data_IF_716915731141
#
_entry.id   IF_716915731141
#
_cell.length_a   1.000
_cell.length_b   1.000
_cell.length_c   1.000
_cell.angle_alpha   90.00
_cell.angle_beta   90.00
_cell.angle_gamma   90.00
#
_symmetry.space_group_name_H-M   'P 1'
#
loop_
_entity.id
_entity.type
_entity.pdbx_description
1 polymer ?
#
# COMPACT_ATOMS: atom_id res chain seq x y z
N UNK A 1 -21.14 -45.53 -43.26
CA UNK A 1 -20.62 -46.48 -42.32
C UNK A 1 -19.39 -45.47 -42.15
N UNK A 2 -18.91 -43.96 -41.26
CA UNK A 2 -17.95 -43.45 -41.58
C UNK A 2 -17.96 -42.84 -39.93
N UNK A 3 -16.80 -43.34 -39.15
CA UNK A 3 -16.94 -42.89 -38.14
C UNK A 3 -15.53 -41.45 -37.75
N UNK A 4 -16.21 -40.52 -36.99
CA UNK A 4 -15.43 -39.18 -36.59
C UNK A 4 -15.37 -39.50 -35.01
N UNK A 5 -13.83 -39.08 -35.08
CA UNK A 5 -12.96 -39.42 -33.63
C UNK A 5 -13.28 -38.48 -32.89
N UNK A 6 -13.29 -38.66 -31.74
CA UNK A 6 -14.07 -37.99 -29.98
C UNK A 6 -12.60 -37.09 -29.78
N UNK A 7 -13.06 -35.71 -29.82
CA UNK A 7 -11.74 -34.50 -29.36
C UNK A 7 -12.24 -34.75 -27.62
N UNK A 8 -10.91 -35.12 -27.12
CA UNK A 8 -10.55 -34.78 -25.61
C UNK A 8 -10.61 -33.73 -25.27
N UNK A 9 -11.48 -33.58 -24.26
CA UNK A 9 -11.36 -31.86 -23.46
C UNK A 9 -9.61 -32.13 -22.85
N UNK A 10 -9.10 -31.09 -22.74
CA UNK A 10 -8.34 -30.76 -21.99
C UNK A 10 -8.08 -30.57 -20.42
N UNK A 11 -8.20 -31.10 -19.65
CA UNK A 11 -8.15 -30.20 -18.17
C UNK A 11 -7.67 -28.93 -17.64
N UNK A 12 -8.67 -27.77 -17.58
CA UNK A 12 -8.63 -26.39 -17.58
C UNK A 12 -7.47 -26.16 -16.39
N UNK A 13 -6.76 -25.59 -17.06
CA UNK A 13 -5.56 -24.96 -15.91
C UNK A 13 -6.41 -24.05 -14.64
N UNK A 14 -5.25 -24.40 -13.79
CA UNK A 14 -5.53 -24.55 -12.71
C UNK A 14 -5.28 -22.69 -12.38
N UNK A 15 -6.20 -21.86 -12.26
CA UNK A 15 -6.19 -20.42 -12.13
C UNK A 15 -5.69 -20.56 -10.43
N UNK A 16 -4.13 -20.50 -10.89
CA UNK A 16 -3.40 -19.45 -9.91
C UNK A 16 -4.11 -18.57 -9.23
N UNK A 17 -3.62 -18.59 -7.94
CA UNK A 17 -4.29 -17.60 -7.25
C UNK A 17 -3.43 -16.52 -7.65
N UNK A 18 -3.56 -15.42 -8.25
CA UNK A 18 -3.20 -14.26 -7.85
C UNK A 18 -3.20 -13.41 -6.82
N UNK A 19 -2.02 -13.83 -6.06
CA UNK A 19 -1.63 -12.85 -4.44
C UNK A 19 -1.07 -11.45 -5.14
N UNK A 20 -2.17 -10.99 -5.92
CA UNK A 20 -1.71 -9.20 -5.87
C UNK A 20 -1.92 -8.73 -4.50
N UNK A 21 -0.59 -8.80 -3.66
CA UNK A 21 -0.69 -7.94 -2.69
C UNK A 21 -1.46 -6.85 -2.86
N UNK A 22 -2.68 -6.26 -2.77
CA UNK A 22 -3.08 -5.32 -3.21
C UNK A 22 -2.59 -4.12 -2.29
N UNK A 23 -1.89 -3.26 -2.52
CA UNK A 23 -0.99 -2.25 -1.70
C UNK A 23 -2.62 -1.17 -1.54
N UNK A 24 -2.78 -1.18 -0.46
CA UNK A 24 -4.25 -0.41 -0.33
C UNK A 24 -4.01 0.58 -0.78
N UNK A 25 -5.13 1.01 -1.82
CA UNK A 25 -5.06 2.18 -2.49
C UNK A 25 -6.44 2.82 -1.41
N UNK A 26 -6.34 4.18 -1.39
CA UNK A 26 -7.32 5.30 -0.58
C UNK A 26 -6.90 5.12 1.12
N UNK A 27 -8.02 5.21 2.05
CA UNK A 27 -8.20 4.79 3.00
C UNK A 27 -8.48 3.51 3.36
N UNK A 28 -7.45 3.09 4.16
CA UNK A 28 -7.77 1.59 5.08
C UNK A 28 -6.97 1.49 6.33
N UNK A 29 -7.84 0.18 6.85
CA UNK A 29 -7.00 -0.38 8.08
C UNK A 29 -6.50 -1.82 7.80
N UNK A 30 -5.72 -2.11 7.95
CA UNK A 30 -4.90 -3.87 7.86
C UNK A 30 -5.14 -3.97 9.30
N UNK A 31 -5.08 -5.49 9.23
CA UNK A 31 -4.88 -6.16 10.78
C UNK A 31 -4.52 -7.56 10.07
N UNK A 32 -3.80 -8.47 11.23
CA UNK A 32 -3.47 -9.62 11.08
C UNK A 32 -2.39 -10.28 10.16
N UNK A 33 -3.03 -11.56 9.44
CA UNK A 33 -2.33 -11.57 8.05
C UNK A 33 -1.83 -10.44 6.84
N UNK A 34 -3.09 -9.66 6.87
CA UNK A 34 -2.80 -8.12 5.97
C UNK A 34 -1.97 -7.56 6.33
N UNK A 35 -1.91 -7.72 7.47
CA UNK A 35 -1.14 -6.24 7.87
C UNK A 35 0.58 -6.82 8.12
N UNK A 36 0.89 -8.36 8.20
CA UNK A 36 2.22 -8.61 8.17
C UNK A 36 2.68 -8.78 6.68
N UNK A 37 1.51 -8.83 5.75
CA UNK A 37 1.99 -8.98 4.22
C UNK A 37 2.25 -7.56 3.80
N UNK A 38 2.14 -6.30 4.31
CA UNK A 38 2.10 -5.00 4.38
C UNK A 38 3.27 -4.82 3.78
N UNK A 39 3.73 -3.92 3.06
CA UNK A 39 5.13 -3.40 2.75
C UNK A 39 4.69 -1.45 2.86
N UNK A 40 5.61 -0.85 3.17
CA UNK A 40 5.60 0.06 3.47
C UNK A 40 5.86 0.67 1.80
N UNK A 41 5.33 1.70 1.39
CA UNK A 41 5.78 2.41 -0.50
C UNK A 41 6.83 3.07 -0.34
N UNK A 42 6.91 3.07 -1.69
CA UNK A 42 8.23 3.42 -1.76
C UNK A 42 8.56 5.05 -2.01
N UNK A 43 7.41 5.75 -1.92
CA UNK A 43 6.86 7.04 -2.37
C UNK A 43 6.23 7.80 -0.87
N UNK A 44 7.01 6.79 0.74
CA UNK A 44 6.68 7.92 1.76
C UNK A 44 8.33 7.61 2.52
N UNK A 45 7.59 8.71 3.22
CA UNK A 45 8.76 9.07 4.37
C UNK A 45 8.77 8.95 5.58
N UNK A 46 9.13 8.60 6.21
CA UNK A 46 8.87 8.51 8.14
C UNK A 46 9.16 9.80 8.85
N UNK A 47 7.82 10.00 9.17
CA UNK A 47 7.86 12.05 9.36
C UNK A 47 7.54 11.65 11.07
N UNK A 48 7.50 10.16 12.23
CA UNK A 48 7.37 10.20 13.26
C UNK A 48 7.38 8.51 13.46
N UNK A 49 8.26 8.19 14.87
CA UNK A 49 8.52 6.80 15.24
C UNK A 49 8.55 7.15 17.13
N UNK A 50 7.69 6.41 17.33
CA UNK A 50 7.58 5.95 18.52
C UNK A 50 7.61 4.44 19.26
N UNK A 51 8.25 4.11 21.02
CA UNK A 51 8.43 3.04 20.97
C UNK A 51 7.19 2.98 22.43
N UNK A 52 6.50 1.84 22.94
CA UNK A 52 5.64 1.50 23.49
C UNK A 52 6.50 0.78 24.57
N UNK A 53 5.99 0.97 26.05
CA UNK A 53 6.57 -0.04 26.95
C UNK A 53 6.61 -1.51 26.55
N UNK A 54 5.63 -1.73 26.20
CA UNK A 54 5.29 -3.12 25.65
C UNK A 54 6.14 -3.55 24.71
N UNK A 55 7.31 -2.39 24.22
CA UNK A 55 8.17 -3.03 22.99
C UNK A 55 7.29 -2.95 21.46
N UNK A 56 6.01 -2.47 21.44
CA UNK A 56 5.37 -2.36 19.97
C UNK A 56 6.05 -0.85 19.61
N UNK A 57 6.11 -1.09 18.30
CA UNK A 57 6.44 0.78 17.42
C UNK A 57 6.05 0.84 16.44
N UNK A 58 5.13 2.42 16.93
CA UNK A 58 4.57 2.92 15.86
C UNK A 58 5.15 3.65 14.76
N UNK A 59 5.23 3.54 13.94
CA UNK A 59 5.94 4.30 12.85
C UNK A 59 4.61 4.84 11.86
N UNK A 60 4.81 6.33 12.12
CA UNK A 60 4.24 7.24 10.94
C UNK A 60 5.12 7.36 9.10
N UNK A 61 4.09 7.53 8.39
CA UNK A 61 5.07 7.96 7.48
C UNK A 61 3.93 8.65 6.51
N UNK A 62 4.55 9.97 5.78
CA UNK A 62 3.96 10.60 5.27
C UNK A 62 3.98 10.59 3.78
N UNK A 63 3.23 10.34 2.79
CA UNK A 63 3.48 10.38 1.01
C UNK A 63 3.58 11.43 0.82
N UNK A 64 5.19 11.20 -0.55
CA UNK A 64 5.24 12.60 -0.87
C UNK A 64 5.43 11.94 -2.33
N UNK A 65 5.08 12.97 -3.35
CA UNK A 65 5.34 12.81 -4.79
C UNK A 65 5.70 14.34 -4.92
N UNK A 66 6.97 13.73 -6.05
CA UNK A 66 7.76 14.89 -6.40
C UNK A 66 8.16 16.06 -5.72
N UNK A 67 8.57 15.55 -4.50
CA UNK A 67 9.18 17.05 -3.62
C UNK A 67 7.61 17.47 -2.59
N UNK A 68 6.11 16.94 -3.05
CA UNK A 68 5.42 17.70 -2.14
C UNK A 68 4.50 16.28 -1.19
N UNK A 69 4.22 16.98 -0.30
CA UNK A 69 3.15 16.20 0.66
C UNK A 69 2.09 16.12 0.05
N UNK A 70 1.73 14.98 0.26
CA UNK A 70 0.07 14.53 -0.43
C UNK A 70 -0.54 14.89 1.10
N UNK A 71 -1.19 15.63 1.26
CA UNK A 71 -2.51 15.80 2.05
C UNK A 71 -3.58 14.82 2.26
N UNK A 72 -3.66 14.24 3.66
CA UNK A 72 -4.51 13.20 3.79
C UNK A 72 -3.39 11.67 3.46
N UNK A 73 -2.14 11.82 2.96
CA UNK A 73 -1.54 10.97 2.12
C UNK A 73 -0.49 10.30 3.58
N UNK A 74 -1.25 9.63 4.58
CA UNK A 74 -0.46 9.27 5.81
C UNK A 74 -0.95 7.48 6.54
N UNK A 75 0.31 7.26 6.32
CA UNK A 75 0.01 5.63 6.70
C UNK A 75 1.15 5.42 8.20
N UNK A 76 -0.18 4.90 8.89
CA UNK A 76 1.07 4.30 10.59
C UNK A 76 0.34 3.20 10.70
N UNK A 77 2.02 2.52 10.54
CA UNK A 77 2.62 1.22 11.29
C UNK A 77 2.98 0.82 12.47
N UNK A 78 2.36 -0.16 13.04
CA UNK A 78 1.97 -0.91 14.36
C UNK A 78 3.00 -1.75 14.37
N UNK A 79 4.41 -2.48 14.65
CA UNK A 79 5.16 -3.22 14.78
C UNK A 79 5.33 -3.79 15.68
N UNK A 80 5.27 -5.40 16.77
CA UNK A 80 5.15 -5.83 17.36
C UNK A 80 7.21 -6.91 17.56
N UNK A 81 6.75 -7.40 18.55
CA UNK A 81 8.09 -8.49 18.17
C UNK A 81 7.69 -9.77 17.08
N UNK A 82 6.67 -9.95 16.71
CA UNK A 82 6.11 -10.86 15.45
C UNK A 82 5.99 -10.62 14.08
N UNK A 83 5.89 -8.98 14.08
CA UNK A 83 5.76 -8.33 12.42
C UNK A 83 4.66 -7.20 13.11
N UNK A 84 4.43 -7.02 11.83
CA UNK A 84 3.23 -5.99 11.38
C UNK A 84 1.83 -6.18 11.67
N UNK A 85 1.67 -5.48 12.90
CA UNK A 85 0.47 -6.32 13.57
C UNK A 85 -0.77 -5.35 12.59
N UNK A 86 -0.96 -3.73 12.55
CA UNK A 86 -2.10 -3.32 12.33
C UNK A 86 -1.31 -1.91 11.21
N UNK A 87 -1.96 -1.48 10.45
CA UNK A 87 -1.52 -0.47 9.48
C UNK A 87 -2.83 0.11 8.97
N UNK A 88 -2.85 1.48 9.52
CA UNK A 88 -3.76 2.40 9.55
C UNK A 88 -3.42 3.83 8.85
N UNK A 89 -3.92 4.02 7.68
CA UNK A 89 -4.02 5.19 7.22
C UNK A 89 -4.37 5.26 5.68
N UNK A 90 -4.20 6.14 4.44
CA UNK A 90 -4.25 6.33 3.14
C UNK A 90 -3.23 6.57 2.51
N UNK A 91 -3.07 5.70 1.33
CA UNK A 91 -1.97 5.89 0.42
C UNK A 91 -2.97 6.15 -1.35
N UNK A 92 -2.15 6.89 -1.80
CA UNK A 92 -2.99 7.22 -2.70
C UNK A 92 -1.70 7.29 -4.42
N UNK A 93 -1.75 5.95 -5.04
CA UNK A 93 -1.29 5.49 -6.26
C UNK A 93 -1.45 6.39 -7.66
N UNK A 94 -0.59 6.36 -7.68
CA UNK A 94 -0.87 7.33 -9.63
C UNK A 94 -1.26 8.58 -9.40
N UNK A 95 -0.84 9.01 -8.66
CA UNK A 95 -0.67 11.00 -8.79
C UNK A 95 0.27 11.10 -9.13
N UNK A 96 -0.18 12.50 -10.15
CA UNK A 96 0.48 12.79 -11.17
C UNK A 96 0.17 14.53 -10.47
N UNK A 97 1.43 15.54 -10.51
CA UNK A 97 0.90 16.92 -10.70
C UNK A 97 0.67 17.36 -11.79
N UNK A 98 -0.60 17.92 -11.68
CA UNK A 98 -1.08 18.27 -13.35
C UNK A 98 -1.19 20.04 -13.00
N UNK A 99 -0.43 20.20 -12.10
CA UNK A 99 -0.21 21.82 -12.17
C UNK A 99 1.09 21.78 -11.12
N UNK A 100 2.24 22.35 -11.16
CA UNK A 100 3.01 23.23 -10.62
C UNK A 100 3.23 24.94 -10.87
N UNK A 101 2.74 25.40 -9.35
CA UNK A 101 2.64 26.51 -9.26
C UNK A 101 4.14 26.79 -8.22
N UNK A 102 4.99 27.36 -8.87
CA UNK A 102 6.14 27.83 -7.70
C UNK A 102 5.65 29.04 -6.86
N UNK A 103 5.66 29.25 -6.24
CA UNK A 103 4.96 30.45 -5.07
C UNK A 103 6.06 30.82 -3.98
N UNK A 104 6.52 32.45 -4.68
CA UNK A 104 7.34 32.73 -4.00
C UNK A 104 7.29 33.32 -2.53
N UNK A 105 7.90 32.73 -1.22
CA UNK A 105 7.91 33.28 -0.11
C UNK A 105 7.13 34.30 0.59
N UNK A 106 7.01 35.51 -0.44
CA UNK A 106 5.96 36.72 -0.36
C UNK A 106 4.78 36.32 -0.72
N UNK A 107 4.20 35.26 -1.59
CA UNK A 107 2.67 34.75 -1.96
C UNK A 107 2.29 33.99 -1.08
N UNK A 108 3.06 33.38 0.16
CA UNK A 108 2.41 32.25 0.93
C UNK A 108 1.60 33.05 1.94
N UNK A 109 0.41 32.72 2.15
CA UNK A 109 -0.34 33.53 3.43
C UNK A 109 -0.21 33.28 4.96
#
# INVERSE_FOLDING_TARGET
MVALPSTAAAPGAAAQPSTASSSAEGSFTLQGDEAAAYRVPGDVEEIWRSRFADGTTQTRYQQVVDGADVLDGQVTVLKDATGITTVIGAHFTGLRPANSLQLAPSDAL
#
